data_IF_042728001857
#
_entry.id   IF_042728001857
#
_cell.length_a   1.000
_cell.length_b   1.000
_cell.length_c   1.000
_cell.angle_alpha   90.00
_cell.angle_beta   90.00
_cell.angle_gamma   90.00
#
_symmetry.space_group_name_H-M   'P 1'
#
loop_
_entity.id
_entity.type
_entity.pdbx_description
1 polymer ?
#
# COMPACT_ATOMS: atom_id res chain seq x y z
N UNK A 1 53.43 10.80 -48.24
CA UNK A 1 53.40 9.85 -47.18
C UNK A 1 52.28 10.62 -46.04
N UNK A 2 50.92 10.48 -46.13
CA UNK A 2 49.74 10.86 -45.18
C UNK A 2 49.82 10.18 -44.49
N UNK A 3 49.64 10.91 -42.61
CA UNK A 3 49.18 10.43 -41.62
C UNK A 3 47.61 10.42 -41.72
N UNK A 4 47.38 8.89 -41.19
CA UNK A 4 45.73 8.65 -40.87
C UNK A 4 45.92 9.14 -39.85
N UNK A 5 45.08 10.53 -39.43
CA UNK A 5 44.35 10.75 -38.37
C UNK A 5 43.01 9.86 -37.89
N UNK A 6 43.52 8.99 -37.23
CA UNK A 6 42.54 8.00 -36.32
C UNK A 6 41.19 8.84 -35.49
N UNK A 7 40.17 9.20 -36.37
CA UNK A 7 39.09 9.70 -35.41
C UNK A 7 38.35 9.47 -34.47
N UNK A 8 38.71 10.05 -33.26
CA UNK A 8 38.31 9.86 -32.11
C UNK A 8 36.08 9.94 -32.15
N UNK A 9 35.85 8.95 -32.41
CA UNK A 9 34.23 8.68 -32.28
C UNK A 9 33.48 8.89 -30.67
N UNK A 10 33.69 10.40 -30.86
CA UNK A 10 32.61 11.33 -29.61
C UNK A 10 31.57 10.61 -29.83
N UNK A 11 30.84 10.11 -28.88
CA UNK A 11 29.21 9.69 -29.11
C UNK A 11 28.49 10.94 -29.26
N UNK A 12 28.51 11.85 -30.09
CA UNK A 12 27.77 12.84 -30.73
C UNK A 12 26.31 12.38 -30.67
N UNK A 13 25.00 12.29 -29.74
CA UNK A 13 23.88 12.15 -30.11
C UNK A 13 23.54 11.94 -31.10
N UNK A 14 22.60 10.47 -31.19
CA UNK A 14 21.44 10.22 -31.62
C UNK A 14 20.29 11.10 -31.35
N UNK A 15 20.49 12.50 -32.04
CA UNK A 15 19.93 13.68 -32.24
C UNK A 15 18.48 12.84 -32.96
N UNK A 16 17.88 13.77 -32.94
CA UNK A 16 16.24 13.65 -33.54
C UNK A 16 16.59 13.74 -35.38
N UNK A 17 16.49 13.18 -36.13
CA UNK A 17 16.93 13.66 -37.48
C UNK A 17 16.39 14.86 -38.40
N UNK A 18 16.01 15.74 -37.70
CA UNK A 18 15.14 16.94 -37.82
C UNK A 18 16.07 18.55 -36.91
N UNK A 19 17.13 19.00 -37.37
CA UNK A 19 17.48 19.32 -36.36
C UNK A 19 17.77 20.84 -35.65
N UNK A 20 16.39 20.80 -35.49
CA UNK A 20 16.27 21.61 -34.23
C UNK A 20 15.52 21.24 -33.08
N UNK A 21 15.77 21.17 -32.22
CA UNK A 21 14.72 20.48 -30.69
C UNK A 21 13.70 21.63 -30.57
N UNK A 22 12.49 20.91 -30.62
CA UNK A 22 11.12 21.55 -30.14
C UNK A 22 11.54 22.06 -28.77
N UNK A 23 11.86 23.56 -28.19
CA UNK A 23 12.32 24.13 -27.14
C UNK A 23 13.14 23.46 -26.51
N UNK A 24 14.32 23.36 -27.12
CA UNK A 24 15.85 23.08 -26.51
C UNK A 24 15.69 21.77 -25.15
N UNK A 25 14.73 21.04 -25.88
CA UNK A 25 14.24 19.80 -24.84
C UNK A 25 15.10 18.39 -25.08
N UNK A 26 16.13 17.99 -24.62
CA UNK A 26 16.47 16.48 -24.71
C UNK A 26 15.71 15.21 -25.25
N UNK A 27 15.46 14.80 -25.91
CA UNK A 27 14.60 13.35 -26.55
C UNK A 27 14.67 12.64 -25.22
N UNK A 28 15.12 12.50 -24.22
CA UNK A 28 15.32 11.62 -22.73
C UNK A 28 14.40 12.36 -22.04
N UNK A 29 14.79 13.38 -21.89
CA UNK A 29 13.11 14.31 -20.86
C UNK A 29 12.15 14.09 -21.22
N UNK A 30 11.95 14.21 -23.05
CA UNK A 30 10.44 14.03 -23.78
C UNK A 30 9.92 13.19 -23.46
N UNK A 31 10.60 11.92 -23.70
CA UNK A 31 9.86 10.87 -23.65
C UNK A 31 9.70 10.65 -21.90
N UNK A 32 10.29 11.01 -21.13
CA UNK A 32 9.94 10.86 -19.79
C UNK A 32 8.85 11.66 -19.66
N UNK A 33 8.64 12.70 -19.89
CA UNK A 33 7.07 13.24 -19.66
C UNK A 33 6.23 12.67 -20.16
N UNK A 34 6.27 11.68 -21.34
CA UNK A 34 4.98 11.28 -22.29
C UNK A 34 4.86 9.91 -21.04
N UNK A 35 5.83 9.56 -20.72
CA UNK A 35 6.06 7.98 -20.09
C UNK A 35 5.11 8.26 -18.61
N UNK A 36 5.58 9.25 -17.99
CA UNK A 36 5.10 10.30 -16.60
C UNK A 36 3.38 10.69 -16.94
N UNK A 37 3.01 10.97 -18.49
CA UNK A 37 1.36 11.24 -18.51
C UNK A 37 0.96 10.02 -18.76
N UNK A 38 1.03 8.86 -19.04
CA UNK A 38 1.05 7.78 -19.42
C UNK A 38 0.35 6.97 -17.86
N UNK A 39 1.75 7.08 -16.81
CA UNK A 39 0.98 6.59 -15.72
C UNK A 39 0.17 7.51 -15.06
N UNK A 40 -0.10 8.47 -15.17
CA UNK A 40 -0.74 9.99 -14.36
C UNK A 40 -2.50 9.51 -14.47
N UNK A 41 -1.96 8.74 -16.08
CA UNK A 41 -3.96 8.81 -16.84
C UNK A 41 -4.17 7.29 -16.04
N UNK A 42 -3.42 6.83 -15.70
CA UNK A 42 -3.54 5.38 -15.31
C UNK A 42 -4.46 5.52 -13.85
N UNK A 43 -3.22 6.35 -13.23
CA UNK A 43 -3.68 6.09 -11.53
C UNK A 43 -5.02 7.43 -11.61
N UNK A 44 -5.39 8.35 -12.21
CA UNK A 44 -6.44 8.65 -12.61
C UNK A 44 -7.87 8.59 -12.33
N UNK A 45 -7.58 6.69 -13.18
CA UNK A 45 -8.48 5.99 -13.66
C UNK A 45 -8.82 5.84 -12.82
N UNK A 46 -8.14 4.73 -11.74
CA UNK A 46 -8.24 3.96 -10.65
C UNK A 46 -8.63 5.19 -9.60
N UNK A 47 -8.04 6.12 -9.38
CA UNK A 47 -8.92 7.14 -8.44
C UNK A 47 -10.65 7.37 -8.93
N UNK A 48 -11.04 7.33 -9.84
CA UNK A 48 -12.38 7.69 -10.30
C UNK A 48 -12.87 6.63 -9.86
N UNK A 49 -12.41 5.04 -10.40
CA UNK A 49 -13.11 4.32 -10.09
C UNK A 49 -13.25 4.11 -8.45
N UNK A 50 -12.39 4.33 -8.04
CA UNK A 50 -12.22 4.38 -6.50
C UNK A 50 -13.21 5.07 -6.13
N UNK A 51 -13.31 6.44 -5.97
CA UNK A 51 -14.45 7.41 -5.24
C UNK A 51 -15.97 7.72 -6.26
N UNK A 52 -15.36 7.03 -7.63
CA UNK A 52 -17.29 6.41 -7.78
C UNK A 52 -17.73 4.93 -6.87
N UNK A 53 -16.95 4.10 -6.30
CA UNK A 53 -17.14 3.09 -5.20
C UNK A 53 -17.55 3.40 -4.22
N UNK A 54 -16.79 4.07 -3.75
CA UNK A 54 -16.91 4.94 -2.27
C UNK A 54 -18.17 5.83 -2.12
N UNK A 55 -18.65 6.62 -3.52
CA UNK A 55 -19.79 7.16 -3.40
C UNK A 55 -21.13 6.41 -3.18
N UNK A 56 -20.76 5.26 -3.95
CA UNK A 56 -22.22 4.45 -4.08
C UNK A 56 -22.14 3.75 -2.87
N UNK A 57 -21.64 3.42 -2.14
CA UNK A 57 -21.06 2.38 -1.18
C UNK A 57 -21.14 3.06 0.17
N UNK A 58 -21.73 4.50 -0.14
CA UNK A 58 -20.84 5.24 1.57
C UNK A 58 -20.94 4.70 3.14
N UNK A 59 -22.58 4.44 3.03
CA UNK A 59 -22.98 3.36 4.21
C UNK A 59 -22.37 2.38 4.72
N UNK A 60 -21.46 1.56 3.86
CA UNK A 60 -20.74 0.38 4.26
C UNK A 60 -19.14 -0.01 4.38
N UNK A 61 -19.07 1.60 3.52
CA UNK A 61 -17.55 1.60 3.63
C UNK A 61 -16.85 1.61 4.89
N UNK A 62 -15.50 0.82 4.54
CA UNK A 62 -14.13 1.21 5.69
C UNK A 62 -13.84 2.48 6.27
N UNK A 63 -13.93 2.37 7.28
CA UNK A 63 -13.62 3.43 8.42
C UNK A 63 -11.90 3.55 8.50
N UNK A 64 -11.02 4.83 7.49
CA UNK A 64 -9.67 5.19 7.60
C UNK A 64 -8.83 4.53 9.00
N UNK A 65 -9.52 5.62 9.86
CA UNK A 65 -9.08 5.58 11.31
C UNK A 65 -9.48 4.30 12.04
N UNK A 66 -10.30 3.72 11.94
CA UNK A 66 -10.59 2.07 12.43
C UNK A 66 -9.79 0.98 11.85
N UNK A 67 -9.13 1.36 10.90
CA UNK A 67 -8.13 0.15 9.32
C UNK A 67 -6.58 0.19 10.13
N UNK A 68 -6.10 1.42 10.08
CA UNK A 68 -4.56 2.13 10.44
C UNK A 68 -4.45 2.50 11.48
N UNK A 69 -4.40 1.80 12.55
CA UNK A 69 -4.23 2.53 14.02
C UNK A 69 -2.88 1.57 14.10
N UNK A 70 -1.88 0.54 13.12
CA UNK A 70 -0.93 0.00 13.78
C UNK A 70 0.35 0.86 13.87
N UNK A 71 1.16 1.25 14.86
CA UNK A 71 2.26 1.48 15.14
C UNK A 71 3.81 0.89 14.91
N UNK A 72 4.89 0.60 14.31
CA UNK A 72 5.46 -0.05 15.04
C UNK A 72 6.17 -0.05 15.52
N UNK A 73 6.58 -0.97 16.57
CA UNK A 73 7.10 -1.39 18.04
C UNK A 73 6.49 -0.33 19.28
N UNK A 74 4.98 0.36 18.90
CA UNK A 74 4.29 0.98 20.06
C UNK A 74 2.92 -0.07 19.75
N UNK A 75 3.19 -0.95 20.65
CA UNK A 75 1.83 -1.89 20.92
C UNK A 75 0.72 -1.00 22.03
N UNK A 76 -0.43 -0.55 21.90
CA UNK A 76 -1.71 -0.03 22.36
C UNK A 76 -1.65 1.45 22.82
N UNK A 77 -0.96 2.42 22.22
CA UNK A 77 -1.53 3.54 21.95
C UNK A 77 -2.15 3.60 20.52
N UNK A 78 -3.18 4.36 20.81
CA UNK A 78 -4.49 4.77 19.76
C UNK A 78 -3.90 5.90 19.33
N UNK A 79 -3.11 6.00 18.14
CA UNK A 79 -2.52 7.04 17.16
C UNK A 79 -2.60 6.46 16.03
N UNK A 80 -4.26 6.66 15.79
CA UNK A 80 -4.51 6.88 13.96
C UNK A 80 -3.93 7.20 13.23
N UNK A 81 -3.26 6.81 12.42
CA UNK A 81 -2.93 7.43 10.99
C UNK A 81 -1.75 7.93 11.45
N UNK A 82 -0.54 7.70 12.65
CA UNK A 82 0.32 8.53 12.54
C UNK A 82 1.31 8.20 12.00
N UNK A 83 1.63 6.47 11.90
CA UNK A 83 2.46 5.69 11.01
C UNK A 83 2.13 6.33 9.57
N UNK A 84 1.26 6.22 8.84
CA UNK A 84 1.43 6.56 7.70
C UNK A 84 1.03 7.89 7.55
N UNK A 85 1.38 8.81 8.16
CA UNK A 85 1.60 10.33 8.00
C UNK A 85 3.38 10.37 8.09
N UNK A 86 4.01 9.85 9.16
CA UNK A 86 5.18 9.91 9.38
C UNK A 86 5.84 9.17 7.56
N UNK A 87 5.20 8.39 7.10
CA UNK A 87 5.51 7.60 6.07
C UNK A 87 5.46 8.73 4.72
N UNK A 88 4.60 9.60 4.94
CA UNK A 88 4.69 10.41 3.89
C UNK A 88 5.20 11.63 3.99
N UNK A 89 5.36 12.02 4.98
CA UNK A 89 6.36 12.53 5.38
C UNK A 89 8.08 12.25 5.22
N UNK A 90 8.43 11.12 5.11
CA UNK A 90 9.43 10.51 4.52
C UNK A 90 9.84 10.80 3.04
N UNK A 91 8.65 10.19 2.69
CA UNK A 91 8.61 10.07 1.14
C UNK A 91 8.66 11.42 0.57
N UNK A 92 7.94 12.69 1.23
CA UNK A 92 8.13 14.25 0.82
C UNK A 92 9.97 14.49 1.24
N UNK A 93 10.15 14.42 2.13
CA UNK A 93 11.66 14.47 2.36
C UNK A 93 12.71 14.10 1.38
N UNK A 94 12.41 12.87 1.06
CA UNK A 94 12.85 11.93 0.46
C UNK A 94 13.21 13.07 -1.09
N UNK A 95 11.97 13.43 -1.42
CA UNK A 95 11.51 13.94 -2.86
C UNK A 95 12.87 15.27 -2.68
N UNK A 96 12.62 15.81 -1.37
CA UNK A 96 14.02 17.19 -1.24
C UNK A 96 14.92 16.83 -1.47
N UNK A 97 15.50 15.47 -0.51
CA UNK A 97 17.25 15.22 -1.19
C UNK A 97 16.98 14.88 -2.61
N UNK A 98 16.34 14.41 -3.65
CA UNK A 98 16.73 14.31 -4.79
C UNK A 98 16.77 15.21 -5.78
N UNK A 99 16.20 16.43 -5.24
CA UNK A 99 16.01 17.99 -5.80
C UNK A 99 17.48 18.49 -5.77
N UNK A 100 17.92 18.60 -4.50
CA UNK A 100 19.17 18.49 -3.66
C UNK A 100 20.52 17.94 -4.56
N UNK A 101 20.18 16.56 -4.93
CA UNK A 101 20.80 15.88 -5.44
C UNK A 101 20.87 16.12 -7.33
N UNK A 102 20.03 16.28 -8.11
CA UNK A 102 20.28 17.41 -9.12
C UNK A 102 20.43 18.56 -9.18
N UNK A 103 20.16 19.07 -8.54
CA UNK A 103 21.13 21.18 -8.32
C UNK A 103 22.59 20.78 -7.81
N UNK A 104 23.28 19.68 -7.12
CA UNK A 104 23.97 19.38 -6.60
C UNK A 104 25.01 18.36 -8.10
N UNK A 105 24.24 17.97 -8.75
CA UNK A 105 25.07 17.32 -10.04
C UNK A 105 25.08 18.71 -11.44
N UNK A 106 24.04 19.26 -11.38
CA UNK A 106 24.26 20.85 -12.21
C UNK A 106 25.58 21.20 -11.79
N UNK A 107 26.05 21.38 -10.70
CA UNK A 107 27.19 22.12 -10.10
C UNK A 107 28.63 21.06 -10.51
N UNK A 108 27.86 19.85 -11.01
CA UNK A 108 29.26 18.80 -10.90
C UNK A 108 29.73 18.07 -9.69
N UNK A 109 29.11 18.59 -8.30
CA UNK A 109 30.08 18.34 -6.89
C UNK A 109 29.47 16.69 -6.59
N UNK A 110 30.06 15.96 -7.19
CA UNK A 110 30.05 14.84 -7.05
C UNK A 110 29.60 13.74 -5.49
N UNK A 111 30.21 14.56 -4.81
CA UNK A 111 30.03 14.15 -3.17
C UNK A 111 28.92 14.48 -2.56
N UNK A 112 28.46 15.62 -3.16
CA UNK A 112 27.23 16.25 -2.55
C UNK A 112 26.19 15.53 -3.14
N UNK A 113 26.05 14.92 -4.69
CA UNK A 113 25.20 13.98 -5.49
C UNK A 113 25.25 13.05 -4.65
N UNK A 114 26.13 12.13 -4.28
CA UNK A 114 26.23 10.52 -3.81
C UNK A 114 25.75 10.71 -2.29
N UNK A 115 25.60 12.03 -1.20
CA UNK A 115 25.18 11.80 -0.22
C UNK A 115 23.90 12.07 -0.31
N UNK A 116 23.13 13.21 -1.42
CA UNK A 116 21.74 13.79 -1.20
C UNK A 116 21.03 12.43 -1.97
N UNK A 117 21.47 11.47 -3.28
CA UNK A 117 21.18 10.45 -3.53
C UNK A 117 21.02 8.88 -2.39
N UNK A 118 22.06 9.03 -2.05
CA UNK A 118 21.85 7.98 -0.85
C UNK A 118 20.55 8.11 0.46
N UNK A 119 20.65 9.12 0.86
CA UNK A 119 19.55 9.78 1.39
C UNK A 119 17.86 9.31 0.93
N UNK A 120 17.75 9.66 -0.34
CA UNK A 120 17.15 9.17 -1.28
C UNK A 120 16.37 7.97 -1.18
N UNK A 121 17.95 7.34 -1.63
CA UNK A 121 17.10 5.56 -1.54
C UNK A 121 16.96 5.24 -0.07
N UNK A 122 17.65 5.96 0.81
CA UNK A 122 17.26 5.56 2.44
C UNK A 122 15.83 5.77 2.63
N UNK A 123 15.28 6.95 2.38
CA UNK A 123 13.68 7.30 2.55
C UNK A 123 12.84 6.24 1.63
N UNK A 124 12.90 6.34 0.22
CA UNK A 124 12.31 4.84 -0.62
C UNK A 124 12.03 3.84 -0.02
N UNK A 125 13.51 3.37 0.08
CA UNK A 125 13.44 1.83 0.92
C UNK A 125 13.04 1.56 2.30
N UNK A 126 12.86 2.68 3.08
CA UNK A 126 12.10 2.80 4.22
C UNK A 126 10.75 2.50 4.40
N UNK A 127 10.44 3.72 3.21
CA UNK A 127 8.83 3.78 2.54
C UNK A 127 8.30 2.39 2.18
N UNK A 128 9.37 1.94 1.33
CA UNK A 128 8.70 0.53 0.61
C UNK A 128 8.44 -1.04 1.87
N UNK A 129 9.63 -0.73 2.98
CA UNK A 129 9.55 -1.73 3.86
C UNK A 129 8.31 -1.24 4.82
N UNK A 130 7.88 -0.30 4.76
CA UNK A 130 7.19 0.40 6.11
C UNK A 130 5.71 -0.04 5.44
N UNK A 131 5.27 -0.08 3.66
CA UNK A 131 4.05 -0.47 3.11
C UNK A 131 3.74 -2.05 3.24
N UNK A 132 5.24 -2.70 2.72
CA UNK A 132 5.22 -4.41 2.94
C UNK A 132 4.40 -4.25 4.46
N UNK A 133 5.17 -3.99 5.34
CA UNK A 133 4.83 -4.00 6.85
C UNK A 133 3.08 -3.87 7.38
N UNK A 134 2.48 -3.00 6.42
CA UNK A 134 1.71 -2.58 6.78
C UNK A 134 0.50 -3.76 5.95
N UNK A 135 0.79 -3.99 4.88
CA UNK A 135 0.00 -4.76 4.15
C UNK A 135 -0.03 -6.26 4.80
N UNK A 136 1.06 -6.93 5.81
CA UNK A 136 1.57 -7.99 5.99
C UNK A 136 0.41 -7.63 7.55
N UNK A 137 0.51 -7.13 8.13
CA UNK A 137 -0.75 -6.36 9.27
C UNK A 137 -1.89 -6.68 8.94
N UNK A 138 -2.09 -5.76 7.66
CA UNK A 138 -3.85 -5.90 6.87
C UNK A 138 -3.93 -6.92 6.06
N UNK A 139 -3.36 -7.93 6.21
CA UNK A 139 -3.70 -9.41 5.59
C UNK A 139 -3.81 -10.30 6.87
N UNK A 140 -2.88 -10.20 7.53
CA UNK A 140 -2.97 -11.01 9.30
C UNK A 140 -4.23 -10.85 9.92
N UNK A 141 -5.07 -9.84 9.68
CA UNK A 141 -5.93 -9.48 10.72
C UNK A 141 -5.23 -9.46 12.06
N UNK A 142 -6.43 -8.49 12.95
CA UNK A 142 -6.07 -8.04 14.31
C UNK A 142 -7.52 -8.80 14.85
N UNK A 143 -8.69 -8.81 14.47
CA UNK A 143 -9.57 -8.70 15.41
C UNK A 143 -10.52 -9.58 14.74
N UNK A 144 -10.65 -10.24 13.06
CA UNK A 144 -11.59 -10.76 12.82
C UNK A 144 -13.35 -10.44 12.58
N UNK A 145 -13.95 -11.24 11.82
CA UNK A 145 -15.10 -10.60 11.72
C UNK A 145 -16.21 -11.77 11.52
N UNK A 146 -17.49 -11.79 11.19
CA UNK A 146 -18.40 -12.78 11.02
C UNK A 146 -19.29 -12.51 9.72
N UNK A 147 -18.90 -13.24 8.62
CA UNK A 147 -19.50 -12.75 7.63
C UNK A 147 -21.06 -13.69 7.74
N UNK A 148 -21.95 -12.35 6.93
CA UNK A 148 -23.58 -13.54 6.86
C UNK A 148 -24.10 -13.70 5.54
N UNK A 149 -24.85 -14.12 5.78
CA UNK A 149 -25.58 -14.41 3.95
C UNK A 149 -25.62 -13.21 3.08
N UNK A 150 -25.71 -12.75 3.32
CA UNK A 150 -25.65 -11.17 2.30
C UNK A 150 -24.49 -10.72 2.16
N UNK A 151 -23.48 -11.18 2.34
CA UNK A 151 -21.97 -10.50 2.44
C UNK A 151 -21.10 -9.42 2.97
N UNK A 152 -22.34 -9.25 3.90
CA UNK A 152 -22.08 -8.61 5.19
C UNK A 152 -21.41 -8.85 6.40
N UNK A 153 -20.39 -7.86 7.13
CA UNK A 153 -19.62 -8.73 7.79
C UNK A 153 -20.31 -7.46 9.57
N UNK A 154 -20.04 -8.23 10.57
CA UNK A 154 -20.48 -8.52 11.65
C UNK A 154 -19.02 -8.35 12.93
N UNK A 155 -18.62 -7.10 13.12
CA UNK A 155 -17.97 -6.75 14.16
C UNK A 155 -18.50 -7.21 15.29
N UNK A 156 -17.66 -7.25 16.83
CA UNK A 156 -17.75 -7.61 18.37
C UNK A 156 -17.44 -6.17 18.79
N UNK A 157 -17.55 -5.55 19.22
CA UNK A 157 -17.13 -4.65 20.44
C UNK A 157 -17.67 -4.99 21.80
N UNK A 158 -16.97 -3.83 22.23
CA UNK A 158 -17.31 -3.98 23.95
C UNK A 158 -18.03 -3.11 24.38
N UNK A 159 -18.02 -2.99 25.85
CA UNK A 159 -19.76 -2.02 26.37
C UNK A 159 -19.32 -0.75 26.06
N UNK A 160 -18.14 -0.26 26.01
CA UNK A 160 -17.09 1.24 25.91
C UNK A 160 -17.31 1.76 24.08
N UNK A 161 -17.50 0.57 23.13
CA UNK A 161 -18.14 0.15 21.84
C UNK A 161 -16.69 0.27 20.95
N UNK A 162 -15.18 -0.29 21.83
CA UNK A 162 -14.05 -0.43 20.86
C UNK A 162 -13.93 -1.93 20.67
N UNK A 163 -13.78 -2.11 19.54
CA UNK A 163 -13.65 -3.30 18.56
C UNK A 163 -12.64 -4.95 19.72
N UNK A 164 -13.32 -5.61 19.66
CA UNK A 164 -13.05 -6.92 20.50
C UNK A 164 -12.51 -7.99 19.44
N UNK A 165 -11.16 -8.61 19.78
CA UNK A 165 -11.21 -9.76 18.81
C UNK A 165 -11.21 -11.05 19.36
N UNK A 166 -11.63 -11.96 17.78
CA UNK A 166 -12.16 -13.01 17.86
C UNK A 166 -12.13 -13.74 18.79
N UNK A 167 -10.75 -14.05 19.08
CA UNK A 167 -9.70 -14.91 20.20
C UNK A 167 -10.41 -14.64 21.60
N UNK A 168 -10.94 -13.20 21.93
CA UNK A 168 -11.39 -12.93 22.99
C UNK A 168 -12.75 -13.62 23.07
N UNK A 169 -13.26 -13.29 21.99
CA UNK A 169 -14.90 -13.96 21.64
C UNK A 169 -14.99 -15.13 21.50
N UNK A 170 -13.94 -16.32 21.37
CA UNK A 170 -14.45 -17.49 21.32
C UNK A 170 -13.59 -18.28 22.59
N UNK A 171 -15.16 -19.33 23.15
CA UNK A 171 -14.83 -19.86 23.78
C UNK A 171 -15.18 -21.62 23.61
N UNK A 172 -14.56 -22.40 23.99
CA UNK A 172 -14.67 -24.02 23.81
C UNK A 172 -14.19 -24.22 22.82
N UNK A 173 -13.39 -25.78 23.05
CA UNK A 173 -12.51 -26.33 21.95
C UNK A 173 -12.69 -27.01 20.39
N UNK A 174 -11.74 -26.45 19.82
CA UNK A 174 -11.89 -26.57 18.31
C UNK A 174 -12.18 -27.67 18.01
N UNK A 175 -13.62 -28.05 17.88
CA UNK A 175 -13.90 -29.67 17.39
C UNK A 175 -13.93 -29.67 15.69
N UNK A 176 -12.88 -29.26 15.26
CA UNK A 176 -12.41 -29.55 13.81
C UNK A 176 -10.93 -30.23 14.35
N UNK A 177 -11.61 -31.61 14.00
CA UNK A 177 -10.10 -32.68 14.11
C UNK A 177 -10.03 -33.01 12.48
N UNK A 178 -10.15 -31.94 11.92
CA UNK A 178 -9.26 -31.63 10.18
C UNK A 178 -8.19 -31.10 10.51
N UNK A 179 -7.19 -32.01 10.34
CA UNK A 179 -5.78 -31.92 9.93
C UNK A 179 -5.72 -30.83 8.69
N UNK A 180 -4.97 -29.50 8.28
CA UNK A 180 -4.51 -29.43 7.31
C UNK A 180 -3.64 -30.08 6.27
N UNK A 181 -3.59 -30.58 4.91
CA UNK A 181 -2.63 -31.36 4.41
C UNK A 181 -1.37 -29.72 3.94
N UNK A 182 -0.45 -29.85 5.06
CA UNK A 182 1.43 -29.63 4.01
C UNK A 182 1.64 -30.07 2.95
N UNK A 183 2.56 -29.32 2.55
CA UNK A 183 3.18 -30.13 1.29
C UNK A 183 4.12 -31.00 1.95
N UNK A 184 4.35 -31.22 3.41
CA UNK A 184 5.06 -32.27 3.65
C UNK A 184 4.27 -33.39 4.03
N UNK A 185 2.85 -33.46 3.98
CA UNK A 185 1.77 -34.30 4.48
C UNK A 185 0.46 -34.17 3.59
N UNK A 186 0.90 -33.59 1.95
CA UNK A 186 -0.29 -33.76 0.98
C UNK A 186 -0.01 -34.30 -0.18
N UNK A 187 -1.21 -34.27 -0.48
CA UNK A 187 -1.25 -35.01 -1.97
C UNK A 187 -1.42 -33.93 -3.21
N UNK A 188 0.35 -34.45 -3.83
CA UNK A 188 0.75 -33.82 -4.40
C UNK A 188 -0.16 -32.10 -5.47
N UNK A 189 -1.47 -32.62 -5.52
CA UNK A 189 -2.33 -32.26 -6.91
C UNK A 189 -3.40 -31.45 -6.22
N UNK A 190 -3.41 -31.73 -4.91
CA UNK A 190 -4.44 -30.93 -4.27
C UNK A 190 -3.70 -29.34 -3.26
N UNK A 191 -3.38 -28.28 -4.27
CA UNK A 191 -3.02 -27.00 -3.76
C UNK A 191 -4.39 -26.19 -3.43
N UNK A 192 -5.65 -26.44 -3.36
CA UNK A 192 -6.82 -25.35 -3.20
C UNK A 192 -7.12 -26.31 -1.78
N UNK A 193 -6.74 -26.64 -1.14
CA UNK A 193 -7.53 -27.10 0.51
C UNK A 193 -7.22 -25.65 0.94
N UNK A 194 -8.57 -24.72 1.67
CA UNK A 194 -9.03 -23.66 1.84
C UNK A 194 -8.32 -23.86 3.07
N UNK A 195 -7.82 -22.36 4.17
CA UNK A 195 -7.39 -22.49 5.28
C UNK A 195 -8.27 -23.17 6.34
N UNK A 196 -7.81 -23.81 7.38
CA UNK A 196 -8.72 -24.26 8.52
C UNK A 196 -8.68 -22.74 8.82
N UNK A 197 -9.89 -22.60 9.39
CA UNK A 197 -10.11 -20.95 9.79
C UNK A 197 -9.37 -21.71 11.57
N UNK A 198 -9.16 -20.35 12.85
CA UNK A 198 -8.34 -20.50 13.55
C UNK A 198 -9.89 -21.24 14.55
N UNK A 199 -11.02 -20.22 14.41
CA UNK A 199 -12.18 -20.32 14.94
C UNK A 199 -13.14 -21.05 14.06
N UNK A 200 -14.34 -21.78 14.89
CA UNK A 200 -15.63 -22.23 14.22
C UNK A 200 -16.93 -20.62 14.48
N UNK A 201 -17.59 -20.98 13.87
CA UNK A 201 -18.73 -20.47 14.06
C UNK A 201 -19.57 -20.41 15.36
N UNK A 202 -19.16 -21.89 16.08
CA UNK A 202 -19.80 -22.06 16.75
C UNK A 202 -19.03 -21.99 17.68
N UNK A 203 -18.02 -21.60 18.22
CA UNK A 203 -17.15 -21.20 19.27
C UNK A 203 -17.45 -19.38 19.62
N UNK A 204 -17.59 -19.31 18.26
CA UNK A 204 -18.32 -17.30 18.39
C UNK A 204 -19.72 -17.18 18.88
N UNK A 205 -20.32 -18.37 18.36
CA UNK A 205 -21.82 -18.30 19.44
C UNK A 205 -22.11 -18.61 21.09
N UNK A 206 -21.06 -19.89 21.10
CA UNK A 206 -20.72 -19.56 22.54
C UNK A 206 -19.95 -19.03 23.23
N UNK A 207 -19.25 -18.46 22.89
CA UNK A 207 -18.45 -17.88 24.16
C UNK A 207 -19.40 -15.59 23.77
N UNK A 208 -19.78 -15.67 22.79
CA UNK A 208 -20.95 -14.38 22.64
C UNK A 208 -21.96 -14.43 23.59
N UNK A 209 -22.35 -15.60 23.60
CA UNK A 209 -23.43 -15.54 24.22
C UNK A 209 -22.88 -15.90 26.22
N UNK A 210 -22.14 -16.35 26.12
CA UNK A 210 -21.39 -16.32 27.90
C UNK A 210 -20.86 -15.16 28.52
N UNK A 211 -20.48 -13.82 27.58
CA UNK A 211 -20.30 -12.88 27.76
C UNK A 211 -21.16 -11.95 27.49
N UNK A 212 -21.75 -10.99 28.69
CA UNK A 212 -23.07 -10.22 28.30
C UNK A 212 -22.31 -8.92 27.94
N UNK A 213 -21.29 -8.43 27.93
CA UNK A 213 -20.79 -6.81 27.70
C UNK A 213 -20.31 -6.57 26.34
N UNK A 214 -20.60 -8.14 25.29
CA UNK A 214 -20.21 -8.22 23.90
C UNK A 214 -21.37 -7.58 23.28
N UNK A 215 -21.71 -6.80 22.28
CA UNK A 215 -22.39 -6.82 21.24
C UNK A 215 -21.86 -6.49 19.90
N UNK A 216 -22.78 -6.51 19.13
CA UNK A 216 -22.92 -6.98 17.61
C UNK A 216 -22.59 -5.45 16.73
N UNK A 217 -21.48 -5.13 15.84
CA UNK A 217 -21.50 -3.73 15.59
C UNK A 217 -21.36 -4.19 14.03
N UNK A 218 -22.58 -3.32 13.04
CA UNK A 218 -22.83 -3.54 11.69
C UNK A 218 -22.12 -2.67 11.06
N UNK A 219 -21.50 -2.52 10.03
CA UNK A 219 -21.29 -1.86 8.58
C UNK A 219 -22.17 -0.47 8.18
N UNK A 220 -23.63 -0.75 8.72
CA UNK A 220 -24.36 0.42 8.19
C UNK A 220 -24.27 1.85 9.15
N UNK A 221 -24.04 2.44 8.43
CA UNK A 221 -23.75 4.49 9.74
C UNK A 221 -25.05 4.66 10.20
N UNK A 222 -25.02 5.29 11.22
CA UNK A 222 -26.46 5.92 12.29
C UNK A 222 -26.09 7.18 11.51
N UNK A 223 -27.55 7.95 12.22
CA UNK A 223 -27.55 9.34 11.51
C UNK A 223 -26.19 10.56 11.95
N UNK A 224 -25.55 10.31 12.67
CA UNK A 224 -24.18 11.05 13.02
C UNK A 224 -22.97 10.04 12.53
N UNK A 225 -23.48 9.42 11.84
CA UNK A 225 -21.85 9.19 10.92
C UNK A 225 -21.21 8.02 11.57
N UNK A 226 -21.29 7.24 13.17
CA UNK A 226 -21.00 6.49 13.76
C UNK A 226 -21.62 4.75 13.06
N UNK A 227 -21.04 3.99 13.36
CA UNK A 227 -21.51 2.71 12.76
C UNK A 227 -22.61 2.23 13.70
N UNK A 228 -23.58 1.07 13.17
CA UNK A 228 -24.77 1.10 14.22
C UNK A 228 -24.45 -0.08 14.76
N UNK A 229 -24.32 0.13 16.45
CA UNK A 229 -24.23 -0.99 17.14
C UNK A 229 -25.47 -1.50 17.78
N UNK A 230 -26.05 -2.57 17.74
CA UNK A 230 -26.88 -3.95 17.52
C UNK A 230 -27.56 -3.50 19.18
N UNK A 231 -28.77 -4.06 19.88
CA UNK A 231 -28.96 -4.55 20.98
C UNK A 231 -28.88 -5.70 21.12
N UNK A 232 -28.56 -6.54 22.23
CA UNK A 232 -28.13 -7.79 22.50
C UNK A 232 -28.97 -8.90 21.59
N UNK A 233 -30.10 -8.74 22.14
CA UNK A 233 -31.11 -9.38 21.49
C UNK A 233 -30.98 -9.93 19.95
N UNK A 234 -30.63 -8.83 19.40
CA UNK A 234 -30.95 -8.27 17.95
C UNK A 234 -29.64 -8.80 17.04
N UNK A 235 -28.70 -8.76 18.10
CA UNK A 235 -27.19 -9.22 17.90
C UNK A 235 -26.94 -10.84 17.90
N UNK A 236 -28.30 -11.65 18.60
CA UNK A 236 -27.61 -12.80 18.97
C UNK A 236 -28.46 -13.22 18.05
N UNK A 237 -29.99 -13.07 17.81
CA UNK A 237 -30.55 -13.32 16.49
C UNK A 237 -29.73 -13.50 14.91
N UNK A 238 -29.14 -11.78 14.77
CA UNK A 238 -28.07 -12.39 13.16
C UNK A 238 -27.02 -12.78 13.90
N UNK A 239 -26.30 -13.03 14.60
CA UNK A 239 -25.50 -14.04 14.72
C UNK A 239 -25.72 -15.48 14.34
N UNK A 240 -26.53 -15.84 14.92
CA UNK A 240 -27.49 -17.20 14.80
C UNK A 240 -27.51 -17.56 13.27
N UNK A 241 -28.58 -16.58 12.84
CA UNK A 241 -29.54 -16.76 11.86
C UNK A 241 -28.91 -16.34 10.31
N UNK A 242 -28.18 -15.32 10.33
CA UNK A 242 -27.45 -14.89 9.34
C UNK A 242 -26.04 -15.56 9.27
N UNK A 243 -24.97 -15.40 10.42
CA UNK A 243 -23.33 -15.89 10.08
C UNK A 243 -23.45 -17.00 9.32
N UNK A 244 -22.59 -17.29 8.09
CA UNK A 244 -22.27 -18.72 7.91
C UNK A 244 -20.69 -18.69 7.85
N UNK A 245 -19.74 -17.88 8.14
CA UNK A 245 -18.48 -17.93 8.53
C UNK A 245 -17.40 -16.70 9.03
N UNK A 246 -16.58 -17.40 9.75
CA UNK A 246 -15.36 -16.35 9.53
C UNK A 246 -14.52 -15.86 9.09
N UNK A 247 -14.37 -14.41 9.51
CA UNK A 247 -12.92 -13.34 8.00
C UNK A 247 -12.42 -12.96 9.35
N UNK A 248 -10.67 -13.69 8.72
CA UNK A 248 -9.50 -12.69 9.72
C UNK A 248 -9.03 -11.99 8.54
N UNK A 249 -8.31 -11.36 8.75
CA UNK A 249 -7.40 -10.18 7.40
C UNK A 249 -8.38 -9.30 6.89
N UNK A 250 -7.83 -8.94 5.77
CA UNK A 250 -8.14 -8.79 4.38
C UNK A 250 -7.41 -9.03 3.22
N UNK A 251 -8.34 -9.68 2.05
CA UNK A 251 -7.57 -10.28 0.59
C UNK A 251 -8.85 -9.73 -0.35
N UNK A 252 -8.91 -9.87 -1.62
CA UNK A 252 -8.87 -9.45 -2.34
C UNK A 252 -10.60 -9.90 -2.65
N UNK A 253 -11.05 -10.83 -1.95
CA UNK A 253 -11.60 -11.75 -1.72
C UNK A 253 -12.89 -11.31 -0.54
N UNK A 254 -12.05 -11.56 0.65
CA UNK A 254 -12.87 -11.29 2.23
C UNK A 254 -11.91 -9.71 2.83
N UNK A 255 -12.36 -9.26 3.46
CA UNK A 255 -12.13 -8.07 4.21
C UNK A 255 -12.72 -7.98 5.75
N UNK A 256 -12.19 -8.10 6.94
CA UNK A 256 -12.62 -8.07 8.23
C UNK A 256 -13.01 -6.19 8.65
N UNK A 257 -12.63 -5.68 7.68
CA UNK A 257 -12.93 -3.98 8.65
C UNK A 257 -13.63 -3.73 7.16
N UNK A 258 -14.50 -3.63 6.73
CA UNK A 258 -15.73 -3.67 5.46
C UNK A 258 -15.76 -4.42 4.51
N UNK A 259 -16.53 -3.34 3.67
CA UNK A 259 -16.61 -4.15 2.42
C UNK A 259 -15.45 -4.47 1.50
N UNK A 260 -15.90 -6.11 0.83
CA UNK A 260 -14.54 -6.85 0.11
C UNK A 260 -13.60 -5.91 -1.47
N UNK A 261 -14.55 -5.04 -1.79
CA UNK A 261 -14.10 -4.37 -2.84
C UNK A 261 -13.44 -3.06 -1.96
N UNK A 262 -13.24 -2.63 -0.82
CA UNK A 262 -12.47 -1.78 -0.05
C UNK A 262 -10.90 -2.17 -0.36
N UNK A 263 -10.51 -3.51 0.18
CA UNK A 263 -9.72 -3.84 0.36
C UNK A 263 -8.87 -4.45 -1.08
N UNK A 264 -10.01 -4.77 -2.37
CA UNK A 264 -9.53 -4.46 -3.48
C UNK A 264 -8.71 -3.48 -4.48
N UNK A 265 -9.48 -2.29 -4.28
CA UNK A 265 -9.04 -0.99 -4.51
C UNK A 265 -7.78 -0.68 -3.38
N UNK A 266 -7.58 -1.01 -1.99
CA UNK A 266 -6.53 -0.78 -1.56
C UNK A 266 -5.32 -1.53 -2.03
N UNK A 267 -5.45 -2.79 -2.23
CA UNK A 267 -4.01 -3.35 -2.20
C UNK A 267 -4.00 -3.30 -3.97
N UNK A 268 -4.65 -2.97 -4.44
CA UNK A 268 -4.16 -2.91 -6.28
C UNK A 268 -3.53 -1.69 -6.31
N UNK A 269 -4.34 -0.38 -6.17
CA UNK A 269 -4.06 0.99 -5.89
C UNK A 269 -2.47 1.47 -5.16
N UNK A 270 -2.56 0.83 -3.68
CA UNK A 270 -1.24 1.02 -3.17
C UNK A 270 -0.22 0.20 -3.73
N UNK A 271 -0.48 -1.20 -4.34
CA UNK A 271 0.12 -2.06 -4.87
C UNK A 271 0.80 -1.57 -6.22
N UNK A 272 0.56 -0.82 -6.92
CA UNK A 272 0.52 -0.77 -8.43
C UNK A 272 1.24 0.44 -7.99
N UNK A 273 1.55 1.64 -7.27
CA UNK A 273 2.44 2.31 -6.70
C UNK A 273 3.34 2.03 -5.95
N UNK A 274 3.29 1.07 -5.25
CA UNK A 274 4.33 0.02 -4.59
C UNK A 274 5.73 -0.25 -5.88
N UNK A 275 4.82 -1.10 -6.59
CA UNK A 275 5.86 -1.27 -7.65
C UNK A 275 6.21 0.05 -8.32
N UNK A 276 5.82 1.14 -8.76
CA UNK A 276 6.88 2.21 -9.08
C UNK A 276 7.93 2.96 -7.84
N UNK A 277 7.33 2.76 -6.93
CA UNK A 277 8.59 3.26 -5.84
C UNK A 277 9.47 2.16 -6.14
N UNK A 278 9.51 0.81 -6.34
CA UNK A 278 9.83 -0.20 -6.22
C UNK A 278 11.23 -0.10 -7.20
N UNK A 279 10.62 -0.19 -8.58
CA UNK A 279 11.47 0.25 -9.66
C UNK A 279 12.03 1.39 -9.58
N UNK A 280 11.35 2.82 -8.90
CA UNK A 280 12.28 3.50 -9.00
C UNK A 280 13.34 3.70 -7.65
N UNK A 281 13.62 2.70 -6.65
CA UNK A 281 14.58 2.72 -5.48
C UNK A 281 15.68 2.07 -6.54
N UNK A 282 15.07 0.88 -7.31
CA UNK A 282 16.25 -0.12 -8.01
C UNK A 282 16.79 1.38 -8.91
N UNK A 283 16.06 2.10 -9.63
CA UNK A 283 16.60 2.53 -10.57
C UNK A 283 17.58 3.82 -10.19
N UNK A 284 17.15 4.20 -9.01
CA UNK A 284 18.10 5.30 -8.01
C UNK A 284 19.03 4.46 -7.68
N UNK A 285 19.22 3.27 -7.59
CA UNK A 285 20.07 2.81 -6.48
C UNK A 285 21.59 2.56 -7.86
N UNK A 286 20.80 1.86 -9.13
CA UNK A 286 21.67 1.50 -10.41
C UNK A 286 22.38 2.84 -10.59
N UNK A 287 21.85 3.95 -10.70
CA UNK A 287 22.48 5.67 -10.92
C UNK A 287 23.28 5.95 -9.69
N UNK A 288 22.99 5.18 -8.59
CA UNK A 288 23.83 5.64 -7.23
C UNK A 288 25.49 5.37 -7.54
N UNK A 289 24.80 4.00 -7.71
CA UNK A 289 26.45 2.61 -8.33
C UNK A 289 27.17 3.48 -9.83
N UNK A 290 26.72 4.15 -10.57
CA UNK A 290 27.18 4.41 -11.52
C UNK A 290 27.82 6.27 -11.23
N UNK A 291 27.26 6.89 -10.21
CA UNK A 291 27.79 8.55 -9.49
C UNK A 291 29.25 8.14 -8.64
N UNK A 292 29.25 6.61 -8.09
CA UNK A 292 30.30 6.22 -7.28
C UNK A 292 31.71 5.79 -8.60
N UNK A 293 31.14 5.19 -9.21
CA UNK A 293 31.57 4.51 -10.86
C UNK A 293 32.80 5.94 -11.25
N UNK A 294 32.05 7.27 -10.89
CA UNK A 294 32.48 8.39 -11.51
C UNK A 294 31.73 8.55 -13.17
N UNK A 295 30.82 7.56 -13.76
CA UNK A 295 30.63 7.21 -15.19
C UNK A 295 30.07 8.53 -15.71
N UNK A 296 29.25 9.36 -14.72
CA UNK A 296 28.75 11.40 -14.86
C UNK A 296 30.09 12.12 -15.49
N UNK A 297 31.04 12.17 -14.38
CA UNK A 297 32.08 12.72 -14.65
C UNK A 297 32.70 12.69 -15.95
N UNK A 298 32.93 11.72 -16.17
CA UNK A 298 33.50 10.79 -17.69
C UNK A 298 32.49 11.49 -18.76
N UNK A 299 31.57 11.50 -18.68
CA UNK A 299 29.98 11.85 -19.31
C UNK A 299 30.26 13.72 -19.37
N UNK A 300 30.70 14.21 -18.46
CA UNK A 300 30.54 15.71 -18.64
C UNK A 300 29.22 16.17 -18.28
N UNK A 301 27.90 15.10 -17.71
CA UNK A 301 26.87 15.25 -17.34
C UNK A 301 25.98 14.92 -16.68
N UNK A 302 25.16 14.95 -15.65
CA UNK A 302 24.40 14.65 -14.70
C UNK A 302 23.12 14.34 -15.06
N UNK A 303 22.53 14.64 -16.50
CA UNK A 303 20.93 14.73 -17.15
C UNK A 303 20.53 13.37 -16.45
N UNK A 304 21.81 12.11 -16.69
CA UNK A 304 20.47 10.94 -16.37
C UNK A 304 19.91 11.02 -14.69
N UNK A 305 20.59 11.66 -13.24
CA UNK A 305 19.94 12.09 -12.42
C UNK A 305 19.14 12.53 -12.48
N UNK A 306 18.55 13.79 -12.93
CA UNK A 306 17.66 14.66 -13.52
C UNK A 306 16.53 13.50 -14.08
N UNK A 307 16.48 12.90 -15.10
CA UNK A 307 15.69 11.82 -15.69
C UNK A 307 14.72 11.51 -14.54
N UNK A 308 16.07 10.73 -13.34
CA UNK A 308 15.65 9.71 -12.65
C UNK A 308 14.70 10.43 -11.37
N UNK A 309 15.30 11.88 -10.95
CA UNK A 309 14.54 12.73 -10.11
C UNK A 309 13.09 12.67 -10.55
N UNK A 310 12.77 13.05 -11.82
CA UNK A 310 11.68 13.62 -12.31
C UNK A 310 10.03 12.14 -12.31
N UNK A 311 11.22 11.06 -12.59
CA UNK A 311 10.05 9.80 -11.85
C UNK A 311 10.18 10.02 -10.61
N UNK A 312 11.20 9.46 -9.71
CA UNK A 312 10.83 10.46 -8.34
C UNK A 312 9.82 11.10 -7.73
N UNK A 313 10.30 12.23 -8.27
CA UNK A 313 9.07 13.05 -7.87
C UNK A 313 7.41 13.00 -8.59
N UNK A 314 7.59 12.06 -9.62
CA UNK A 314 6.33 11.88 -9.79
C UNK A 314 5.51 10.67 -9.42
N UNK A 315 6.53 9.99 -8.99
CA UNK A 315 6.19 8.97 -7.76
C UNK A 315 5.36 9.16 -6.88
N UNK A 316 6.45 10.09 -5.57
CA UNK A 316 6.16 10.73 -4.60
C UNK A 316 4.65 11.95 -4.56
N UNK A 317 4.54 12.62 -5.91
CA UNK A 317 3.06 12.86 -6.32
C UNK A 317 1.93 12.46 -6.12
N UNK A 318 1.94 11.17 -7.01
CA UNK A 318 1.02 10.06 -6.84
C UNK A 318 0.57 9.85 -5.46
N UNK A 319 1.88 9.13 -4.40
CA UNK A 319 1.42 9.08 -3.10
C UNK A 319 0.59 9.86 -2.15
N UNK A 320 0.96 11.31 -2.42
CA UNK A 320 -0.32 12.46 -1.94
C UNK A 320 -1.20 12.37 -2.19
N UNK A 321 -1.47 12.17 -3.17
CA UNK A 321 -2.58 11.45 -3.48
C UNK A 321 -3.37 10.41 -3.02
N UNK A 322 -2.98 9.29 -3.45
CA UNK A 322 -3.05 7.66 -2.91
C UNK A 322 -3.42 8.40 -1.23
N UNK A 323 -2.87 8.70 -0.52
CA UNK A 323 -3.05 9.40 0.66
C UNK A 323 -4.09 9.69 1.12
N UNK A 324 -4.41 10.98 0.63
CA UNK A 324 -5.26 11.96 1.11
C UNK A 324 -6.64 11.11 0.57
N UNK A 325 -7.19 10.00 -0.84
CA UNK A 325 -8.41 9.75 -0.98
C UNK A 325 -8.50 8.22 -0.02
N UNK A 326 -7.89 7.68 0.62
CA UNK A 326 -7.49 6.36 1.55
C UNK A 326 -7.32 6.80 2.66
N UNK A 327 -6.81 7.66 3.19
CA UNK A 327 -6.66 8.14 4.58
C UNK A 327 -7.09 9.38 5.48
N UNK A 328 -7.34 10.36 4.65
CA UNK A 328 -7.87 11.21 4.66
C UNK A 328 -9.40 11.13 4.32
N UNK A 329 -9.70 10.80 3.72
CA UNK A 329 -11.04 11.15 2.88
C UNK A 329 -12.19 10.19 2.71
#
# INVERSE_FOLDING_TARGET
MDTTAVAKTGTEGKLWGIGKQPLKASYGKMMMWFFILSDALTFSGFLARYGFSRFKFSSEWSIADEVFNHFPFLHGVDAPMFYVALMTFILIFSSVTMVLAVDAGHHMKKNQVIIYMALTILGGSIFLGSQAWEWSKFIKGEYGAVETRSGKILQFVDADGKRVALENVAMGENKSHRQRHTEAVGIWYKKDEKPIPKFTLEQIKTGFTAKENLKIRTMKLDENGHKTILDRQTSLDYLNNRGIGIIEGANLTKNEYGAPLFADFFFFITGFHGFHVFSGVVILTIIFLNVLLGTYEKRGSYEMVEKVGLYWHFVDLVWVFVFTFFYLV
#
